data_IF_643760915820
#
_entry.id   IF_643760915820
#
_cell.length_a   1.000
_cell.length_b   1.000
_cell.length_c   1.000
_cell.angle_alpha   90.00
_cell.angle_beta   90.00
_cell.angle_gamma   90.00
#
_symmetry.space_group_name_H-M   'P 1'
#
loop_
_entity.id
_entity.type
_entity.pdbx_description
1 polymer ?
#
# COMPACT_ATOMS: atom_id res chain seq x y z
N UNK A 1 -18.46 1.13 -33.58
CA UNK A 1 -17.85 -0.61 -33.01
C UNK A 1 -16.59 -0.12 -32.26
N UNK A 2 -15.41 -0.21 -32.89
CA UNK A 2 -14.16 0.59 -32.97
C UNK A 2 -14.12 1.47 -31.33
N UNK A 3 -14.74 2.26 -31.13
CA UNK A 3 -14.65 3.26 -30.23
C UNK A 3 -15.01 2.59 -28.70
N UNK A 4 -16.40 1.60 -28.98
CA UNK A 4 -17.03 0.72 -27.49
C UNK A 4 -15.65 -0.58 -27.22
N UNK A 5 -14.95 -1.37 -28.31
CA UNK A 5 -14.06 -1.61 -27.72
C UNK A 5 -12.60 -1.02 -27.07
N UNK A 6 -12.59 0.01 -27.21
CA UNK A 6 -11.63 1.30 -26.68
C UNK A 6 -11.64 1.52 -25.49
N UNK A 7 -12.85 1.65 -25.39
CA UNK A 7 -13.69 2.49 -23.96
C UNK A 7 -13.81 0.79 -22.81
N UNK A 8 -14.00 0.04 -23.59
CA UNK A 8 -13.70 -1.37 -22.35
C UNK A 8 -12.59 -1.66 -21.94
N UNK A 9 -11.55 -1.50 -22.78
CA UNK A 9 -9.88 -1.71 -22.53
C UNK A 9 -9.76 -0.60 -21.59
N UNK A 10 -9.99 0.63 -21.98
CA UNK A 10 -9.71 1.50 -20.90
C UNK A 10 -10.35 1.45 -19.33
N UNK A 11 -11.45 0.65 -19.23
CA UNK A 11 -12.08 0.21 -17.87
C UNK A 11 -11.57 -0.80 -17.42
N UNK A 12 -10.98 -1.44 -18.08
CA UNK A 12 -10.30 -2.57 -16.97
C UNK A 12 -9.21 -2.05 -16.72
N UNK A 13 -8.12 -1.30 -17.74
CA UNK A 13 -6.92 -0.84 -16.80
C UNK A 13 -6.97 -0.17 -15.79
N UNK A 14 -8.48 0.58 -15.61
CA UNK A 14 -8.92 1.74 -14.88
C UNK A 14 -9.11 0.45 -13.31
N UNK A 15 -9.72 -0.48 -13.33
CA UNK A 15 -10.32 -1.17 -12.85
C UNK A 15 -8.91 -1.73 -11.99
N UNK A 16 -8.29 -2.56 -12.78
CA UNK A 16 -6.68 -3.20 -12.48
C UNK A 16 -6.24 -2.28 -10.86
N UNK A 17 -5.57 -1.08 -11.55
CA UNK A 17 -5.24 -0.30 -11.15
C UNK A 17 -6.14 0.24 -9.55
N UNK A 18 -7.02 0.49 -9.43
CA UNK A 18 -8.00 0.63 -8.13
C UNK A 18 -7.45 -0.23 -6.87
N UNK A 19 -7.54 -1.81 -7.80
CA UNK A 19 -7.50 -2.61 -6.86
C UNK A 19 -5.98 -2.65 -5.95
N UNK A 20 -5.28 -2.24 -6.90
CA UNK A 20 -3.68 -2.18 -5.74
C UNK A 20 -4.04 -0.64 -5.08
N UNK A 21 -4.48 -0.08 -5.22
CA UNK A 21 -4.66 1.51 -4.67
C UNK A 21 -5.84 1.06 -3.23
N UNK A 22 -6.47 0.40 -3.40
CA UNK A 22 -7.17 0.06 -2.35
C UNK A 22 -6.55 -0.37 -1.00
N UNK A 23 -5.80 -1.46 -1.74
CA UNK A 23 -4.96 -2.26 -1.14
C UNK A 23 -3.77 -1.53 0.03
N UNK A 24 -3.19 -0.40 -0.80
CA UNK A 24 -2.26 0.35 -0.32
C UNK A 24 -2.94 1.17 0.62
N UNK A 25 -4.30 1.94 0.35
CA UNK A 25 -4.97 2.46 1.79
C UNK A 25 -5.31 1.59 2.92
N UNK A 26 -5.76 0.62 3.09
CA UNK A 26 -6.32 -0.78 3.64
C UNK A 26 -4.73 -0.67 4.42
N UNK A 27 -3.22 -1.28 3.79
CA UNK A 27 -2.35 -1.34 4.46
C UNK A 27 -1.56 -0.25 5.25
N UNK A 28 -1.90 1.06 5.04
CA UNK A 28 -1.30 2.09 5.57
C UNK A 28 -2.53 2.37 6.79
N UNK A 29 -3.31 1.89 6.54
CA UNK A 29 -4.54 2.07 8.02
C UNK A 29 -3.81 1.35 8.83
N UNK A 30 -3.62 -0.06 8.52
CA UNK A 30 -3.27 -1.17 9.44
C UNK A 30 -1.70 -0.76 9.97
N UNK A 31 -1.20 -0.15 9.60
CA UNK A 31 0.43 0.10 10.03
C UNK A 31 -0.13 1.05 11.14
N UNK A 32 -0.68 2.29 10.54
CA UNK A 32 -0.97 3.61 11.70
C UNK A 32 -1.66 2.66 13.16
N UNK A 33 -2.60 1.81 13.05
CA UNK A 33 -3.37 1.34 13.72
C UNK A 33 -2.65 0.89 14.91
N UNK A 34 -1.31 -0.33 14.21
CA UNK A 34 -0.26 -1.08 14.89
C UNK A 34 0.44 0.01 15.44
N UNK A 35 0.77 0.54 15.09
CA UNK A 35 1.80 1.53 15.77
C UNK A 35 0.90 2.55 16.95
N UNK A 36 -0.29 3.07 16.95
CA UNK A 36 -0.59 3.29 17.84
C UNK A 36 -1.06 2.56 19.21
N UNK A 37 -1.23 1.53 18.87
CA UNK A 37 -1.18 0.59 20.07
C UNK A 37 0.02 -0.17 20.77
N UNK A 38 1.25 0.96 20.43
CA UNK A 38 1.93 0.62 20.63
C UNK A 38 3.03 -0.93 21.13
N UNK A 39 3.51 -1.14 19.80
CA UNK A 39 3.94 -2.46 19.90
C UNK A 39 5.24 -2.66 20.40
N UNK A 40 5.05 -4.21 20.41
CA UNK A 40 6.76 -4.67 21.28
C UNK A 40 7.71 -4.72 20.17
N UNK A 41 7.99 -3.97 19.50
CA UNK A 41 9.23 -3.99 18.79
C UNK A 41 10.27 -2.98 19.20
N UNK A 42 11.47 -2.83 18.72
CA UNK A 42 12.84 -1.60 19.27
C UNK A 42 12.12 -0.08 18.04
N UNK A 43 13.28 0.47 18.95
CA UNK A 43 12.99 1.82 18.42
C UNK A 43 13.26 1.99 16.95
N UNK A 44 14.14 0.99 16.55
CA UNK A 44 15.39 1.50 15.14
C UNK A 44 14.23 0.66 14.37
N UNK A 45 13.40 -0.71 14.50
CA UNK A 45 12.19 -0.99 14.18
C UNK A 45 11.16 -0.18 13.52
N UNK A 46 11.08 0.45 14.89
CA UNK A 46 9.38 1.36 14.83
C UNK A 46 9.87 2.62 13.37
N UNK A 47 11.66 2.68 13.69
CA UNK A 47 11.72 4.17 12.57
C UNK A 47 11.61 3.33 10.92
N UNK A 48 12.39 2.41 11.01
CA UNK A 48 12.05 1.46 9.85
C UNK A 48 10.76 1.30 9.66
N UNK A 49 9.50 0.95 10.18
CA UNK A 49 7.60 1.01 10.32
C UNK A 49 7.36 2.16 9.51
N UNK A 50 8.13 3.37 9.88
CA UNK A 50 7.31 4.58 9.20
C UNK A 50 8.58 5.45 7.98
N UNK A 51 9.79 4.76 7.99
CA UNK A 51 10.37 5.44 6.55
C UNK A 51 9.49 4.29 5.71
N UNK A 52 9.35 3.00 5.67
CA UNK A 52 8.20 2.39 4.99
C UNK A 52 6.89 2.68 4.81
N UNK A 53 6.39 2.97 5.40
CA UNK A 53 5.08 3.49 5.66
C UNK A 53 5.31 5.28 4.69
N UNK A 54 6.56 6.08 4.73
CA UNK A 54 6.35 6.66 4.64
C UNK A 54 6.69 6.33 2.13
N UNK A 55 7.48 5.97 2.55
CA UNK A 55 8.22 5.20 1.60
C UNK A 55 6.75 4.75 0.04
N UNK A 56 5.73 3.96 1.22
CA UNK A 56 4.61 3.49 0.55
C UNK A 56 3.76 4.49 -0.32
N UNK A 57 3.53 5.54 0.48
CA UNK A 57 2.45 6.33 0.52
C UNK A 57 3.05 7.07 -0.87
N UNK A 58 4.25 7.58 -0.65
CA UNK A 58 5.21 8.09 -2.03
C UNK A 58 4.60 7.77 -3.17
N UNK A 59 5.36 6.33 -3.29
CA UNK A 59 4.61 4.95 -4.18
C UNK A 59 3.11 5.38 -4.46
N UNK A 60 2.61 5.29 -3.58
CA UNK A 60 1.34 5.27 -3.96
C UNK A 60 0.56 6.50 -4.43
N UNK A 61 1.37 7.85 -4.48
CA UNK A 61 0.69 8.91 -4.46
C UNK A 61 1.30 9.01 -6.38
N UNK A 62 2.35 8.45 -6.73
CA UNK A 62 3.23 8.44 -8.05
C UNK A 62 2.20 7.44 -8.57
N UNK A 63 1.56 6.78 -8.40
CA UNK A 63 0.81 5.56 -9.13
C UNK A 63 1.45 4.64 -8.99
N UNK A 64 2.40 4.35 -8.68
CA UNK A 64 3.49 2.93 -8.64
C UNK A 64 2.53 1.76 -7.05
N UNK A 65 1.28 1.40 -7.39
CA UNK A 65 0.59 0.93 -5.97
C UNK A 65 1.20 -0.09 -6.07
N UNK A 66 2.01 -1.38 -6.88
CA UNK A 66 2.35 -2.55 -6.79
C UNK A 66 3.30 -2.41 -6.19
N UNK A 67 4.58 -1.86 -6.51
CA UNK A 67 6.12 -1.26 -5.21
C UNK A 67 5.70 -0.54 -3.93
N UNK A 68 4.13 -0.06 -3.94
CA UNK A 68 3.37 0.76 -2.89
C UNK A 68 3.42 -0.06 -1.45
N UNK A 69 2.38 -1.42 -2.28
CA UNK A 69 1.90 -2.53 -1.41
C UNK A 69 3.30 -3.42 -1.32
N UNK A 70 4.61 -3.72 -1.66
CA UNK A 70 5.38 -4.32 -0.97
C UNK A 70 6.05 -3.64 -0.33
N UNK A 71 6.49 -2.22 -0.23
CA UNK A 71 6.88 -1.18 0.58
C UNK A 71 6.15 -1.58 2.64
N UNK A 72 4.97 -1.78 1.95
CA UNK A 72 4.00 -1.76 3.26
C UNK A 72 3.68 -2.81 3.85
N UNK A 73 3.78 -3.73 2.68
CA UNK A 73 3.93 -5.23 3.58
C UNK A 73 5.19 -5.05 3.98
N UNK A 74 6.81 -4.77 3.97
CA UNK A 74 7.71 -4.87 4.70
C UNK A 74 7.46 -4.47 6.30
N UNK A 75 6.08 -3.58 6.36
CA UNK A 75 6.50 -2.74 7.76
C UNK A 75 5.57 -3.36 8.52
N UNK A 76 4.53 -4.12 7.79
CA UNK A 76 3.33 -5.02 8.60
C UNK A 76 3.89 -6.29 8.70
N UNK A 77 5.48 -6.32 8.05
CA UNK A 77 6.16 -8.35 8.66
C UNK A 77 6.91 -7.46 10.25
N UNK A 78 7.63 -6.45 10.08
CA UNK A 78 7.72 -5.66 11.16
C UNK A 78 7.39 -6.04 12.61
N UNK A 79 5.95 -5.28 12.26
CA UNK A 79 4.74 -5.07 13.00
C UNK A 79 4.10 -6.67 13.44
N UNK A 80 4.51 -7.51 12.99
CA UNK A 80 4.00 -8.88 12.86
C UNK A 80 2.33 -8.93 12.80
N UNK A 81 2.02 -7.82 11.73
CA UNK A 81 0.42 -7.87 11.20
C UNK A 81 -0.16 -8.99 10.00
N UNK A 82 -0.92 -9.84 10.21
CA UNK A 82 -0.91 -10.37 8.99
C UNK A 82 -1.99 -9.44 7.61
N UNK A 83 -1.14 -9.69 6.68
CA UNK A 83 -1.44 -9.30 5.09
C UNK A 83 -2.75 -10.13 4.69
#
# INVERSE_FOLDING_TARGET
MKILHFVAMISLLIFSSGAFAYRCVIDMRKIDEALSKQPAITEAQAQEVRKLRAEGEVLHNKGKHKESVEALHKALEILGVRQ
#
